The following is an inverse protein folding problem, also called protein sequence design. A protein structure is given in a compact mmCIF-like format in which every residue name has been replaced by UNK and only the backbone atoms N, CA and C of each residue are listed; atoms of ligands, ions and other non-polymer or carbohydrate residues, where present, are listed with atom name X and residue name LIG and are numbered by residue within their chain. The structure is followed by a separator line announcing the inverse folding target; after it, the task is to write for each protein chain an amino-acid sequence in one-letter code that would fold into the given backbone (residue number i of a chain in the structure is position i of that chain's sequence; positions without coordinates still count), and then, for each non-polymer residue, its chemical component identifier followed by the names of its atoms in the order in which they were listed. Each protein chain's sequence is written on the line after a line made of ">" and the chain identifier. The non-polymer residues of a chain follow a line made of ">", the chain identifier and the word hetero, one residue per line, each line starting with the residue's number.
data_IF_830639411920
#
_entry.id   IF_830639411920
#
_cell.length_a   1.000
_cell.length_b   1.000
_cell.length_c   1.000
_cell.angle_alpha   90.00
_cell.angle_beta   90.00
_cell.angle_gamma   90.00
#
_symmetry.space_group_name_H-M   'P 1'
#
loop_
_entity.id
_entity.type
_entity.pdbx_description
1 polymer ?
#
# COMPACT_ATOMS: atom_id res chain seq x y z
N UNK A 1 -2.60 10.06 2.99
CA UNK A 1 -3.30 9.85 2.06
C UNK A 1 -4.27 8.77 2.18
N UNK A 2 -5.75 9.62 1.16
CA UNK A 2 -6.56 8.90 1.30
C UNK A 2 -6.90 7.50 -0.02
N UNK A 3 -7.50 6.62 -0.15
CA UNK A 3 -7.49 5.38 -0.66
C UNK A 3 -8.71 4.93 -0.66
N UNK A 4 -9.24 4.84 -2.52
CA UNK A 4 -10.67 3.77 -1.89
C UNK A 4 -10.69 2.63 -2.42
N UNK A 5 -11.62 1.59 -1.91
CA UNK A 5 -11.33 0.47 -2.86
C UNK A 5 -13.02 -0.12 -2.36
N UNK A 6 -13.24 -1.32 -3.70
CA UNK A 6 -14.29 -2.29 -3.14
C UNK A 6 -14.35 -3.54 -2.84
N UNK A 7 -14.29 -4.44 -1.92
CA UNK A 7 -13.96 -5.47 -1.36
C UNK A 7 -15.33 -6.47 -1.81
N UNK A 8 -15.59 -7.17 -3.00
CA UNK A 8 -16.72 -7.83 -3.42
C UNK A 8 -17.49 -9.00 -1.78
N UNK A 9 -16.11 -9.89 -0.64
CA UNK A 9 -16.71 -10.66 -0.60
C UNK A 9 -16.07 -10.34 1.16
N UNK A 10 -15.69 -9.14 1.32
CA UNK A 10 -15.64 -8.81 2.62
C UNK A 10 -14.28 -9.31 3.42
N UNK A 11 -13.69 -9.72 2.59
CA UNK A 11 -12.12 -10.58 3.27
C UNK A 11 -10.95 -10.50 3.88
N UNK A 12 -10.69 -8.88 3.44
CA UNK A 12 -9.41 -7.98 3.99
C UNK A 12 -8.62 -8.16 5.35
N UNK A 13 -7.86 -7.91 5.39
CA UNK A 13 -6.35 -8.08 6.34
C UNK A 13 -6.27 -9.47 7.06
N UNK A 14 -5.28 -9.25 8.19
CA UNK A 14 -5.11 -10.84 8.51
C UNK A 14 -5.28 -10.97 10.08
N UNK A 15 -5.43 -11.81 10.70
CA UNK A 15 -5.10 -12.16 12.10
C UNK A 15 -3.56 -12.03 12.41
N UNK A 16 -3.06 -11.87 13.69
CA UNK A 16 -1.72 -11.73 14.06
C UNK A 16 -0.82 -12.96 13.79
N UNK A 17 -2.17 -14.38 13.69
CA UNK A 17 -1.24 -15.62 13.56
C UNK A 17 -1.54 -16.06 11.70
N UNK A 18 -1.85 -14.90 10.94
CA UNK A 18 -1.79 -15.58 9.69
C UNK A 18 -0.28 -15.54 8.68
N UNK A 19 0.12 -16.49 9.86
CA UNK A 19 1.94 -16.44 9.03
C UNK A 19 2.14 -17.64 8.30
N UNK A 20 1.44 -18.57 8.23
CA UNK A 20 1.56 -19.69 6.88
C UNK A 20 1.73 -19.35 5.69
N UNK A 21 2.30 -19.90 4.91
CA UNK A 21 2.44 -19.59 3.57
C UNK A 21 0.94 -19.84 2.76
N UNK A 22 0.60 -18.79 1.77
CA UNK A 22 1.35 -17.69 1.26
C UNK A 22 1.69 -16.30 2.27
N UNK A 23 1.29 -16.48 3.98
CA UNK A 23 1.88 -15.01 4.58
C UNK A 23 2.68 -15.09 5.47
N UNK A 24 3.66 -15.80 5.04
CA UNK A 24 4.86 -15.64 5.88
C UNK A 24 5.29 -14.68 5.87
N UNK A 25 6.42 -14.43 6.99
CA UNK A 25 7.06 -12.86 6.90
C UNK A 25 7.83 -12.67 5.98
N UNK A 26 8.57 -13.99 5.24
CA UNK A 26 9.51 -13.48 4.31
C UNK A 26 8.44 -13.80 2.93
N UNK A 27 7.29 -13.73 3.11
CA UNK A 27 6.36 -13.95 1.81
C UNK A 27 5.85 -12.83 0.86
N UNK A 28 5.70 -12.68 -0.47
CA UNK A 28 5.57 -11.84 -1.23
C UNK A 28 4.15 -10.83 -0.45
N UNK A 29 2.84 -11.97 0.55
CA UNK A 29 1.48 -11.15 0.80
C UNK A 29 1.66 -11.06 2.33
N UNK A 30 2.82 -11.19 2.59
CA UNK A 30 3.26 -10.94 4.32
C UNK A 30 2.33 -9.47 4.81
N UNK A 31 2.82 -8.55 3.76
CA UNK A 31 1.90 -7.35 3.62
C UNK A 31 0.84 -7.19 2.30
N UNK A 32 -0.07 -6.56 2.88
CA UNK A 32 -1.21 -7.02 1.77
C UNK A 32 -1.49 -5.10 1.44
N UNK A 33 -0.93 -4.35 1.89
CA UNK A 33 -0.48 -2.81 1.34
C UNK A 33 0.66 -2.85 0.60
N UNK A 34 0.86 -2.50 -0.51
CA UNK A 34 2.57 -2.06 -1.31
C UNK A 34 2.08 -0.79 -2.10
N UNK A 35 2.66 0.02 -1.53
CA UNK A 35 3.21 1.51 -1.80
C UNK A 35 4.62 1.36 -2.65
N UNK A 36 4.39 1.85 -3.83
CA UNK A 36 5.67 2.59 -4.80
C UNK A 36 5.78 3.72 -4.79
N UNK A 37 7.10 4.29 -4.64
CA UNK A 37 7.51 5.57 -4.68
C UNK A 37 8.48 6.36 -5.67
N UNK A 38 7.78 7.51 -6.34
CA UNK A 38 8.52 7.28 -7.26
C UNK A 38 8.91 8.89 -6.73
N UNK A 39 10.43 8.85 -7.33
CA UNK A 39 11.20 10.37 -6.88
C UNK A 39 10.87 10.83 -8.45
N UNK A 40 11.02 12.31 -8.84
CA UNK A 40 11.71 12.77 -9.91
C UNK A 40 12.46 14.43 -9.64
N UNK A 41 13.11 14.07 -10.51
CA UNK A 41 14.92 15.00 -10.56
C UNK A 41 15.27 15.42 -12.02
N UNK A 42 14.91 16.35 -12.31
CA UNK A 42 15.20 16.88 -13.92
C UNK A 42 14.04 16.71 -14.84
N UNK A 43 12.65 16.44 -13.63
CA UNK A 43 11.54 16.09 -15.05
C UNK A 43 11.45 14.48 -15.13
N UNK A 44 12.20 13.99 -14.49
CA UNK A 44 12.47 12.31 -15.23
C UNK A 44 11.60 11.38 -13.98
N UNK A 45 10.86 10.57 -14.13
CA UNK A 45 10.97 9.59 -12.53
C UNK A 45 11.36 8.33 -12.59
N UNK A 46 12.24 8.32 -11.59
CA UNK A 46 13.10 6.98 -10.74
C UNK A 46 11.86 6.19 -9.64
N UNK A 47 12.00 5.07 -9.74
CA UNK A 47 11.49 4.31 -8.56
C UNK A 47 12.21 4.60 -7.48
N UNK A 48 11.87 4.88 -6.24
CA UNK A 48 12.68 5.15 -5.16
C UNK A 48 13.00 3.30 -4.42
N UNK A 49 14.09 3.09 -4.70
CA UNK A 49 14.61 1.64 -3.65
C UNK A 49 14.96 1.94 -2.56
N UNK A 50 14.47 1.06 -1.58
CA UNK A 50 14.55 1.13 0.29
C UNK A 50 16.07 1.71 0.28
N UNK A 51 16.99 1.22 0.12
CA UNK A 51 18.07 1.74 -0.01
C UNK A 51 18.47 3.21 0.66
N UNK A 52 17.68 4.15 -0.82
CA UNK A 52 17.74 5.22 -0.84
C UNK A 52 17.01 6.44 0.23
N UNK A 53 15.64 5.49 0.80
CA UNK A 53 15.43 6.57 2.03
C UNK A 53 14.98 5.69 3.16
N UNK A 54 15.52 4.52 3.50
CA UNK A 54 16.11 3.47 4.66
C UNK A 54 14.85 2.85 5.16
N UNK A 55 13.75 2.56 4.67
CA UNK A 55 12.25 2.32 4.73
C UNK A 55 11.56 1.54 3.19
N UNK A 56 10.75 0.66 3.92
CA UNK A 56 9.51 0.06 2.61
C UNK A 56 8.59 0.81 3.21
N UNK A 57 7.38 1.48 2.23
CA UNK A 57 6.02 0.96 2.29
C UNK A 57 5.11 -0.24 2.20
N UNK A 58 5.49 -0.89 2.86
CA UNK A 58 4.55 -2.05 3.07
C UNK A 58 3.97 -2.12 4.34
N UNK A 59 2.71 -2.19 4.42
CA UNK A 59 1.82 -2.26 5.47
C UNK A 59 1.03 -4.01 5.31
N UNK A 60 0.13 -4.35 6.88
CA UNK A 60 -0.31 -5.13 6.74
C UNK A 60 -1.63 -4.60 8.00
N UNK A 61 -2.95 -4.56 6.88
CA UNK A 61 -4.35 -4.68 7.42
C UNK A 61 -4.50 -5.45 8.28
N UNK A 62 -4.85 -5.02 9.51
CA UNK A 62 -6.27 -6.30 10.27
C UNK A 62 -7.10 -7.05 9.63
N UNK A 63 -7.80 -7.81 10.40
CA UNK A 63 -8.77 -8.85 9.69
C UNK A 63 -10.21 -7.96 9.58
N UNK A 64 -10.63 -8.22 8.51
CA UNK A 64 -12.00 -7.89 8.79
C UNK A 64 -12.82 -8.75 7.97
N UNK A 65 -14.06 -9.38 8.82
CA UNK A 65 -14.50 -9.96 7.65
C UNK A 65 -16.10 -9.78 8.24
N UNK A 66 -17.20 -9.01 7.29
CA UNK A 66 -18.76 -8.58 7.99
C UNK A 66 -19.23 -10.04 7.74
N UNK A 67 -20.30 -10.16 9.23
CA UNK A 67 -21.35 -11.29 9.56
C UNK A 67 -22.34 -10.68 8.11
N UNK A 68 -23.25 -12.10 7.67
CA UNK A 68 -24.43 -11.64 7.39
C UNK A 68 -24.64 -11.78 5.71
N UNK A 69 -25.83 -11.34 4.78
CA UNK A 69 -25.82 -12.01 3.69
C UNK A 69 -24.72 -10.72 2.78
N UNK A 70 -24.52 -9.73 3.23
CA UNK A 70 -24.13 -8.65 2.04
C UNK A 70 -22.96 -8.05 2.90
N UNK A 71 -21.56 -9.24 2.21
CA UNK A 71 -20.20 -9.08 2.96
C UNK A 71 -19.38 -8.02 1.86
N UNK A 72 -20.10 -6.86 0.74
CA UNK A 72 -19.13 -6.33 0.35
C UNK A 72 -19.04 -4.71 1.10
N UNK A 73 -17.64 -4.81 1.01
CA UNK A 73 -17.22 -3.66 1.67
C UNK A 73 -16.47 -2.29 0.55
N UNK A 74 -17.17 -1.22 1.25
CA UNK A 74 -16.47 0.12 0.94
C UNK A 74 -15.41 0.57 1.87
N UNK A 75 -14.11 0.76 1.41
CA UNK A 75 -12.74 0.62 2.31
C UNK A 75 -12.51 2.20 1.85
N UNK A 76 -11.89 3.11 3.26
CA UNK A 76 -11.07 4.08 3.07
C UNK A 76 -9.84 3.76 3.53
N UNK A 77 -8.87 3.88 3.06
CA UNK A 77 -7.43 3.54 3.72
C UNK A 77 -6.07 4.87 3.46
N UNK A 78 -6.72 4.93 5.04
CA UNK A 78 -5.80 6.27 5.26
C UNK A 78 -4.46 5.88 6.08
N UNK A 79 -3.36 6.71 5.23
CA UNK A 79 -1.87 6.18 5.20
C UNK A 79 -1.14 7.35 5.50
N UNK A 80 -0.82 7.17 6.70
CA UNK A 80 0.49 8.37 6.85
C UNK A 80 1.86 8.07 6.69
N UNK A 81 2.34 8.77 5.78
CA UNK A 81 3.99 7.84 5.93
C UNK A 81 5.26 9.24 5.78
N UNK A 82 5.88 8.97 6.76
CA UNK A 82 7.04 9.52 7.31
C UNK A 82 8.22 8.93 6.54
N UNK A 83 9.15 10.08 5.96
CA UNK A 83 10.21 9.54 5.52
C UNK A 83 11.29 10.88 4.97
N UNK A 84 12.29 10.59 4.89
CA UNK A 84 12.99 11.94 4.72
C UNK A 84 13.65 11.62 3.21
N UNK A 85 13.70 13.16 3.23
CA UNK A 85 14.01 12.71 1.26
C UNK A 85 15.10 13.67 0.94
N UNK A 86 16.07 13.38 0.16
CA UNK A 86 17.26 13.91 -0.35
C UNK A 86 16.95 15.37 -0.90
N UNK A 87 17.25 16.36 -0.65
CA UNK A 87 17.55 17.77 -0.81
C UNK A 87 17.60 17.71 -2.78
N UNK A 88 17.98 17.20 -3.73
CA UNK A 88 18.46 16.45 -5.02
C UNK A 88 16.45 16.64 -5.64
N UNK A 89 15.72 16.25 -4.92
CA UNK A 89 14.36 15.70 -5.51
C UNK A 89 13.61 16.80 -6.04
N UNK A 90 12.99 16.96 -6.80
CA UNK A 90 11.56 17.85 -7.47
C UNK A 90 10.29 17.70 -6.69
N UNK A 91 10.13 16.56 -6.37
CA UNK A 91 9.17 15.99 -6.18
C UNK A 91 9.20 14.60 -6.34
N UNK A 92 7.65 14.09 -5.42
CA UNK A 92 7.50 12.46 -5.35
C UNK A 92 6.00 12.17 -5.97
N UNK A 93 5.80 10.90 -6.14
CA UNK A 93 4.68 10.13 -6.36
C UNK A 93 4.58 8.89 -5.86
N UNK A 94 3.31 8.49 -5.35
CA UNK A 94 2.83 7.63 -4.98
C UNK A 94 2.35 6.34 -5.51
N UNK A 95 2.26 5.53 -6.00
CA UNK A 95 1.28 4.15 -6.55
C UNK A 95 0.83 3.20 -5.67
N UNK A 96 -0.32 2.90 -5.40
CA UNK A 96 -0.98 2.52 -3.93
C UNK A 96 -2.00 1.13 -4.72
N UNK A 97 -1.67 0.24 -4.08
CA UNK A 97 -2.81 -1.11 -4.62
C UNK A 97 -2.68 -1.97 -3.20
N UNK A 98 -3.46 -2.72 -3.12
CA UNK A 98 -4.05 -3.68 -1.93
C UNK A 98 -3.99 -5.07 -2.78
N UNK A 99 -3.94 -6.43 -1.70
CA UNK A 99 -4.39 -7.78 -2.11
C UNK A 99 -5.47 -7.67 -0.52
N UNK A 100 -6.74 -8.37 -0.80
CA UNK A 100 -7.61 -9.08 -0.01
C UNK A 100 -6.45 -10.36 0.41
N UNK A 101 -7.64 -11.07 1.45
CA UNK A 101 -7.03 -12.04 1.90
C UNK A 101 -7.20 -13.39 1.12
N UNK A 102 -8.17 -13.45 -0.18
CA UNK A 102 -8.38 -14.09 -0.95
C UNK A 102 -7.23 -14.11 -2.42
N UNK A 103 -6.58 -13.37 -2.29
CA UNK A 103 -5.15 -12.55 -3.28
C UNK A 103 -5.63 -11.94 -4.62
N UNK A 104 -6.75 -11.21 -4.37
CA UNK A 104 -7.52 -10.62 -4.79
C UNK A 104 -6.83 -9.41 -5.22
N UNK A 105 -6.57 -8.26 -6.42
CA UNK A 105 -5.65 -7.16 -6.52
C UNK A 105 -6.78 -6.39 -6.50
N UNK A 106 -6.41 -5.47 -6.12
CA UNK A 106 -7.52 -3.96 -6.03
C UNK A 106 -7.23 -3.57 -7.37
N UNK A 107 -8.11 -2.51 -7.62
CA UNK A 107 -7.44 -1.00 -8.38
C UNK A 107 -6.25 -0.35 -8.26
N UNK A 108 -5.28 0.21 -9.12
CA UNK A 108 -4.05 1.15 -8.60
C UNK A 108 -4.97 2.54 -8.57
N UNK A 109 -4.16 2.99 -7.68
CA UNK A 109 -4.19 4.42 -7.22
C UNK A 109 -2.69 5.04 -7.55
N UNK A 110 -3.00 5.92 -7.74
CA UNK A 110 -1.95 6.99 -8.10
C UNK A 110 -1.95 8.61 -6.93
N UNK A 111 -0.95 8.70 -6.61
CA UNK A 111 -1.11 10.39 -5.83
C UNK A 111 -0.69 11.32 -7.24
N UNK A 112 -1.21 12.68 -7.07
CA UNK A 112 -0.48 13.84 -7.62
C UNK A 112 0.28 13.96 -7.72
N UNK A 113 1.98 14.88 -8.22
CA UNK A 113 2.85 15.01 -7.85
C UNK A 113 3.06 15.69 -6.40
N UNK A 114 3.95 15.34 -5.37
CA UNK A 114 3.55 16.32 -4.29
C UNK A 114 5.10 16.75 -4.23
N UNK A 115 4.78 18.07 -4.95
CA UNK A 115 6.33 19.14 -4.76
C UNK A 115 6.90 19.58 -3.26
N UNK A 116 8.25 19.54 -3.23
CA UNK A 116 9.12 19.44 -1.95
C UNK A 116 9.57 20.81 -2.33
N UNK A 117 8.93 22.31 -1.37
CA UNK A 117 9.70 23.54 -1.13
C UNK A 117 10.65 24.06 -0.71
#
# INVERSE_FOLDING_TARGET
>A
MNYYLIDGDGDIGFKDGDTLPPYEITGNYHNNVLITMYKMVDGIYHVVDTPEIGTYFKFRTKYIEPIGQNKTLKCTILIYLDFDTPMSWDSVRFDFYMYDRALNKSNLATTGLIVFN
#
